data_IF_134814913895
#
_entry.id   IF_134814913895
#
_cell.length_a   1.000
_cell.length_b   1.000
_cell.length_c   1.000
_cell.angle_alpha   90.00
_cell.angle_beta   90.00
_cell.angle_gamma   90.00
#
_symmetry.space_group_name_H-M   'P 1'
#
loop_
_entity.id
_entity.type
_entity.pdbx_description
1 polymer ?
#
# COMPACT_ATOMS: atom_id res chain seq x y z
N UNK A 1 -11.15 13.06 -0.24
CA UNK A 1 -11.28 11.56 -0.79
C UNK A 1 -11.81 10.89 -0.15
N UNK A 2 -12.74 9.84 0.10
CA UNK A 2 -12.79 8.91 1.19
C UNK A 2 -12.97 7.76 0.60
N UNK A 3 -12.79 6.22 1.56
CA UNK A 3 -12.69 4.92 0.76
C UNK A 3 -13.79 4.26 2.08
N UNK A 4 -14.67 4.04 0.94
CA UNK A 4 -16.01 3.11 1.63
C UNK A 4 -15.15 1.95 2.31
N UNK A 5 -15.79 1.26 3.25
CA UNK A 5 -15.72 0.46 3.85
C UNK A 5 -15.94 -0.72 3.33
N UNK A 6 -15.45 -1.85 3.47
CA UNK A 6 -15.88 -3.38 2.74
C UNK A 6 -16.84 -4.19 3.81
N UNK A 7 -18.10 -4.61 3.57
CA UNK A 7 -18.52 -5.81 4.11
C UNK A 7 -17.93 -6.77 3.85
N UNK A 8 -17.31 -7.42 4.64
CA UNK A 8 -16.67 -8.42 5.11
C UNK A 8 -17.39 -9.98 6.21
N UNK A 9 -16.70 -11.17 5.75
CA UNK A 9 -16.87 -12.04 6.34
C UNK A 9 -15.87 -12.43 7.29
N UNK A 10 -15.59 -13.60 8.30
CA UNK A 10 -14.79 -13.77 9.05
C UNK A 10 -13.69 -12.75 9.33
N UNK A 11 -14.05 -11.71 9.91
CA UNK A 11 -13.92 -10.54 10.46
C UNK A 11 -14.34 -10.21 12.18
N UNK A 12 -13.42 -9.38 12.71
CA UNK A 12 -14.60 -9.07 14.01
C UNK A 12 -15.47 -8.11 14.18
N UNK A 13 -15.85 -7.53 13.00
CA UNK A 13 -16.96 -6.74 12.59
C UNK A 13 -17.08 -6.77 11.56
N UNK A 14 -18.57 -6.40 11.07
CA UNK A 14 -19.23 -6.36 9.63
C UNK A 14 -18.64 -5.91 8.40
N UNK A 15 -17.68 -5.01 8.80
CA UNK A 15 -17.27 -3.94 7.71
C UNK A 15 -15.89 -4.01 8.33
N UNK A 16 -14.95 -3.98 6.51
CA UNK A 16 -13.66 -3.51 7.23
C UNK A 16 -13.31 -2.32 6.84
N UNK A 17 -12.74 -1.37 7.87
CA UNK A 17 -13.08 0.42 7.35
C UNK A 17 -11.87 0.32 6.17
N UNK A 18 -11.69 1.32 5.28
CA UNK A 18 -10.82 1.69 4.75
C UNK A 18 -10.09 2.96 5.55
N UNK A 19 -8.38 2.33 5.82
CA UNK A 19 -8.17 2.42 7.09
C UNK A 19 -6.19 3.36 6.21
N UNK A 20 -6.29 4.44 6.16
CA UNK A 20 -5.06 5.10 5.48
C UNK A 20 -4.37 5.54 6.07
N UNK A 21 -3.35 5.32 6.09
CA UNK A 21 -2.19 5.67 6.79
C UNK A 21 -1.19 6.54 6.72
N UNK A 22 -1.37 6.98 5.36
CA UNK A 22 -0.61 7.49 4.64
C UNK A 22 -0.31 8.51 3.35
N UNK A 23 0.18 9.08 2.94
CA UNK A 23 -0.77 10.21 1.76
C UNK A 23 0.63 10.73 1.28
N UNK A 24 0.76 10.93 0.16
CA UNK A 24 1.99 11.65 -1.07
C UNK A 24 1.71 12.53 -1.61
N UNK A 25 2.00 13.74 -2.37
CA UNK A 25 1.81 14.50 -3.35
C UNK A 25 3.06 14.22 -4.39
N UNK A 26 2.97 14.23 -5.52
CA UNK A 26 4.13 14.43 -6.53
C UNK A 26 4.51 15.60 -6.49
N UNK A 27 6.12 15.91 -6.81
CA UNK A 27 6.48 16.94 -6.90
C UNK A 27 6.29 18.24 -7.87
N UNK A 28 4.82 17.75 -8.87
CA UNK A 28 4.74 18.53 -10.08
C UNK A 28 3.48 18.85 -9.51
N UNK A 29 2.75 18.30 -8.59
CA UNK A 29 1.21 18.68 -7.99
C UNK A 29 0.19 18.28 -8.66
N UNK A 30 0.15 16.87 -9.40
CA UNK A 30 -0.44 16.45 -10.07
C UNK A 30 -0.91 15.43 -9.84
N UNK A 31 -0.76 14.37 -9.33
CA UNK A 31 -0.78 13.30 -8.54
C UNK A 31 -1.09 13.54 -6.57
N UNK A 32 -1.95 12.91 -6.00
CA UNK A 32 -1.53 12.32 -4.91
C UNK A 32 -1.93 11.42 -4.91
N UNK A 33 -1.33 10.43 -3.81
CA UNK A 33 -1.27 9.06 -3.81
C UNK A 33 -1.39 8.35 -2.18
N UNK A 34 -1.97 7.72 -1.65
CA UNK A 34 -2.03 7.00 -0.74
C UNK A 34 -2.59 5.60 -0.78
N UNK A 35 -2.34 4.79 0.79
CA UNK A 35 -2.55 3.54 0.85
C UNK A 35 -3.56 3.24 1.78
N UNK A 36 -4.21 2.01 1.70
CA UNK A 36 -5.55 1.84 2.72
C UNK A 36 -4.55 0.42 3.44
N UNK A 37 -4.39 0.45 4.64
CA UNK A 37 -3.02 -0.77 5.25
C UNK A 37 -4.24 -1.76 5.63
N UNK A 38 -5.45 -2.03 5.64
CA UNK A 38 -6.56 -2.96 6.13
C UNK A 38 -7.18 -3.56 4.94
N UNK A 39 -7.47 -2.89 3.83
CA UNK A 39 -8.04 -3.15 2.39
C UNK A 39 -6.90 -3.82 1.37
N UNK A 40 -5.61 -2.99 1.72
CA UNK A 40 -4.52 -3.52 0.83
C UNK A 40 -4.09 -2.62 -0.62
N UNK A 41 -4.64 -1.75 -0.77
CA UNK A 41 -4.72 -1.30 -1.96
C UNK A 41 -3.76 -0.03 -2.11
N UNK A 42 -2.77 0.27 -2.60
CA UNK A 42 -2.40 1.94 -3.38
C UNK A 42 -3.44 2.50 -4.10
N UNK A 43 -3.76 3.58 -4.04
CA UNK A 43 -4.23 4.44 -4.82
C UNK A 43 -3.90 5.55 -5.28
N UNK A 44 -4.03 6.17 -6.78
CA UNK A 44 -3.10 7.10 -7.35
C UNK A 44 -4.53 8.28 -7.68
N UNK A 45 -4.80 9.35 -7.27
CA UNK A 45 -5.85 11.03 -8.21
C UNK A 45 -4.95 10.92 -8.43
N UNK A 46 -5.57 12.07 -9.63
CA UNK A 46 -5.47 13.14 -10.41
C UNK A 46 -5.84 14.38 -9.96
N UNK A 47 -5.05 15.15 -9.03
CA UNK A 47 -5.59 16.75 -8.32
C UNK A 47 -5.52 17.97 -8.98
N UNK A 48 -5.31 17.61 -10.44
CA UNK A 48 -4.95 19.34 -11.07
C UNK A 48 -6.46 20.00 -11.26
N UNK A 49 -7.48 19.39 -10.77
CA UNK A 49 -8.70 20.21 -9.88
C UNK A 49 -8.35 19.77 -8.30
N UNK A 50 -7.99 20.00 -7.57
CA UNK A 50 -7.76 19.85 -5.83
C UNK A 50 -9.26 19.76 -5.36
N UNK A 51 -10.51 20.28 -6.01
CA UNK A 51 -11.48 19.93 -5.49
C UNK A 51 -12.19 18.89 -6.14
N UNK A 52 -12.12 18.61 -7.12
CA UNK A 52 -12.35 17.33 -7.79
C UNK A 52 -11.41 16.39 -8.19
N UNK A 53 -10.55 15.40 -7.17
CA UNK A 53 -9.62 14.61 -7.49
C UNK A 53 -10.50 13.55 -7.78
N UNK A 54 -9.85 12.95 -9.08
CA UNK A 54 -10.59 11.68 -9.96
C UNK A 54 -9.25 10.36 -9.68
N UNK A 55 -9.52 9.73 -9.26
CA UNK A 55 -9.01 8.18 -9.56
C UNK A 55 -8.63 7.63 -10.71
N UNK A 56 -7.50 7.48 -11.20
CA UNK A 56 -6.17 7.26 -12.30
C UNK A 56 -5.64 5.83 -12.08
N UNK A 57 -5.01 5.60 -11.03
CA UNK A 57 -4.65 4.15 -10.57
C UNK A 57 -4.94 3.73 -9.43
N UNK A 58 -5.09 2.17 -9.45
CA UNK A 58 -5.34 1.29 -8.03
C UNK A 58 -4.53 0.03 -7.78
N UNK A 59 -3.68 -0.38 -7.31
CA UNK A 59 -3.33 -1.57 -7.04
C UNK A 59 -3.07 -2.43 -5.29
N UNK A 60 -3.72 -3.35 -5.86
CA UNK A 60 -3.57 -4.36 -4.44
C UNK A 60 -2.38 -4.85 -3.81
N UNK A 61 -2.00 -4.59 -3.10
CA UNK A 61 -0.42 -5.48 -2.93
C UNK A 61 0.16 -6.29 -1.05
N UNK A 62 -1.26 -6.69 -1.19
CA UNK A 62 -1.46 -7.05 0.40
C UNK A 62 -3.09 -7.10 1.05
N UNK A 63 -3.07 -6.75 2.16
CA UNK A 63 -4.40 -6.91 3.04
C UNK A 63 -5.04 -7.85 3.57
N UNK A 64 -6.04 -7.62 4.12
CA UNK A 64 -6.62 -8.64 4.95
C UNK A 64 -7.46 -9.27 4.03
N UNK A 65 -8.14 -8.50 2.87
CA UNK A 65 -9.39 -9.33 1.66
C UNK A 65 -8.12 -9.71 0.34
N UNK A 66 -7.12 -10.13 0.31
CA UNK A 66 -6.25 -10.82 -0.39
C UNK A 66 -6.87 -12.09 -0.28
N UNK A 67 -6.41 -13.02 -1.76
CA UNK A 67 -6.53 -14.72 -1.82
C UNK A 67 -5.65 -15.10 -1.06
N UNK A 68 -6.36 -16.31 -0.47
CA UNK A 68 -5.84 -16.91 0.75
C UNK A 68 -6.01 -16.11 2.04
N UNK A 69 -6.48 -15.10 2.48
CA UNK A 69 -6.88 -14.82 3.63
C UNK A 69 -7.90 -15.38 4.17
N UNK A 70 -8.38 -15.27 5.44
CA UNK A 70 -9.78 -15.74 5.87
C UNK A 70 -10.49 -14.86 5.40
N UNK A 71 -10.43 -13.65 5.46
CA UNK A 71 -11.39 -12.44 5.43
C UNK A 71 -11.70 -12.16 3.85
N UNK A 72 -13.34 -12.52 3.39
CA UNK A 72 -13.89 -12.21 2.46
C UNK A 72 -14.49 -10.91 2.40
N UNK A 73 -14.50 -10.34 1.36
CA UNK A 73 -15.40 -9.37 0.81
C UNK A 73 -16.39 -9.61 -0.14
N UNK A 74 -17.20 -8.68 0.61
CA UNK A 74 -19.22 -8.86 -0.04
C UNK A 74 -19.76 -7.90 -0.39
N UNK A 75 -19.93 -8.03 -2.30
CA UNK A 75 -20.83 -7.04 -2.77
C UNK A 75 -22.53 -6.37 -1.83
N UNK A 76 -22.73 -5.55 -2.76
CA UNK A 76 -24.04 -5.29 -2.54
C UNK A 76 -25.02 -6.21 -3.12
N UNK A 77 -24.31 -6.95 -4.27
CA UNK A 77 -25.87 -8.49 -4.66
C UNK A 77 -25.02 -9.50 -3.94
N UNK A 78 -24.33 -9.75 -2.75
CA UNK A 78 -24.25 -10.41 -1.91
C UNK A 78 -22.96 -11.60 -2.42
N UNK A 79 -21.92 -10.99 -3.34
CA UNK A 79 -21.12 -11.82 -4.25
C UNK A 79 -19.90 -11.76 -3.33
N UNK A 80 -18.90 -12.94 -3.16
CA UNK A 80 -17.61 -12.41 -2.17
C UNK A 80 -16.21 -12.31 -3.36
N UNK A 81 -15.20 -11.44 -3.02
CA UNK A 81 -14.32 -11.27 -3.39
C UNK A 81 -13.62 -10.91 -2.41
N UNK A 82 -12.19 -11.25 -3.35
CA UNK A 82 -10.84 -10.88 -2.55
C UNK A 82 -9.97 -10.88 -4.20
N UNK A 83 -8.82 -9.49 -3.56
CA UNK A 83 -7.87 -9.52 -3.97
C UNK A 83 -7.00 -10.34 -4.63
N UNK A 84 -6.81 -10.18 -6.45
CA UNK A 84 -5.91 -10.68 -6.33
C UNK A 84 -4.17 -10.13 -6.76
N UNK A 85 -3.66 -10.97 -5.81
CA UNK A 85 -1.77 -9.89 -5.27
C UNK A 85 -1.13 -11.07 -5.70
N UNK A 86 -0.20 -10.66 -6.72
CA UNK A 86 0.67 -11.86 -7.38
C UNK A 86 1.88 -11.98 -6.00
N UNK A 87 2.92 -13.06 -6.10
CA UNK A 87 3.93 -13.23 -5.57
C UNK A 87 4.89 -12.55 -6.27
N UNK A 88 6.24 -11.78 -5.40
CA UNK A 88 7.20 -11.02 -6.38
C UNK A 88 8.20 -12.01 -5.94
N UNK A 89 9.11 -12.45 -7.13
CA UNK A 89 10.39 -13.38 -7.28
C UNK A 89 10.34 -14.46 -5.78
N UNK A 90 9.06 -15.06 -6.14
CA UNK A 90 9.05 -16.16 -5.08
C UNK A 90 8.39 -16.12 -3.32
N UNK A 91 8.66 -14.26 -3.64
CA UNK A 91 7.46 -14.29 -1.91
C UNK A 91 6.00 -14.10 -2.11
N UNK A 92 5.23 -13.99 -1.36
CA UNK A 92 4.26 -13.80 -0.81
C UNK A 92 3.82 -12.30 -0.39
N UNK A 93 3.37 -11.92 -0.65
CA UNK A 93 2.82 -10.28 0.21
C UNK A 93 1.99 -10.61 1.06
N UNK A 94 2.91 -10.15 2.36
CA UNK A 94 2.36 -10.14 3.88
C UNK A 94 2.23 -8.70 4.21
N UNK A 95 1.07 -8.18 5.17
CA UNK A 95 0.45 -7.10 5.70
C UNK A 95 -0.28 -6.31 4.68
N UNK A 96 0.08 -5.44 4.88
CA UNK A 96 -0.94 -4.43 3.87
C UNK A 96 0.18 -2.97 4.01
N UNK A 97 -0.15 -2.41 2.37
CA UNK A 97 1.07 -0.85 2.92
C UNK A 97 0.71 -0.39 3.50
N UNK A 98 1.68 0.44 4.09
CA UNK A 98 2.08 1.53 5.40
C UNK A 98 2.30 3.13 4.52
N UNK A 99 4.02 2.78 4.28
CA UNK A 99 4.58 4.06 3.78
C UNK A 99 4.78 3.87 2.97
N UNK A 100 4.67 5.12 2.15
CA UNK A 100 4.89 5.60 0.56
C UNK A 100 6.21 6.34 0.49
N UNK A 101 7.31 6.01 -0.54
CA UNK A 101 7.69 7.45 -0.94
C UNK A 101 8.35 7.19 -2.39
N UNK A 102 7.38 8.71 -3.32
CA UNK A 102 7.88 8.44 -4.57
C UNK A 102 9.32 9.47 -5.10
N UNK A 103 9.42 8.76 -6.23
CA UNK A 103 10.78 9.53 -6.71
C UNK A 103 10.38 10.56 -7.38
N UNK A 104 12.00 11.33 -7.36
CA UNK A 104 11.38 13.12 -7.59
C UNK A 104 11.09 12.90 -9.39
N UNK A 105 11.25 11.82 -10.00
CA UNK A 105 10.72 12.25 -11.28
C UNK A 105 9.27 11.70 -11.16
N UNK A 106 8.80 10.66 -10.32
CA UNK A 106 6.95 10.98 -10.37
C UNK A 106 6.96 8.99 -11.17
N UNK A 107 8.05 9.06 -11.27
CA UNK A 107 7.33 7.09 -11.78
C UNK A 107 7.77 5.55 -11.36
N UNK A 108 8.44 5.94 -9.84
CA UNK A 108 8.19 5.11 -9.01
C UNK A 108 7.96 5.17 -7.43
N UNK A 109 7.04 4.26 -7.40
CA UNK A 109 6.51 4.52 -5.83
C UNK A 109 7.06 3.29 -5.15
N UNK A 110 7.82 3.90 -4.09
CA UNK A 110 8.06 2.50 -3.21
C UNK A 110 7.13 2.31 -1.57
N UNK A 111 7.12 1.20 -1.53
CA UNK A 111 5.68 0.79 -0.61
C UNK A 111 6.43 0.02 0.67
N UNK A 112 6.83 0.08 2.10
CA UNK A 112 6.66 -0.65 2.67
C UNK A 112 5.14 -1.04 3.99
N UNK A 113 5.72 -1.54 4.40
CA UNK A 113 4.21 -2.58 5.35
C UNK A 113 3.84 -2.92 6.55
N UNK A 114 4.84 -2.36 7.17
CA UNK A 114 5.10 -2.10 8.53
C UNK A 114 4.16 -0.80 9.38
N UNK A 115 3.31 -0.78 10.26
CA UNK A 115 2.75 0.28 10.81
C UNK A 115 2.81 0.49 12.18
N UNK A 116 2.88 -0.45 13.12
CA UNK A 116 2.82 0.07 14.50
C UNK A 116 3.40 -1.56 15.16
N UNK A 117 4.32 -1.72 15.67
CA UNK A 117 4.61 -3.32 15.99
C UNK A 117 3.62 -3.85 16.88
N UNK A 118 2.96 -3.02 17.54
CA UNK A 118 1.64 -3.84 18.79
C UNK A 118 0.35 -3.94 17.33
N UNK A 119 0.19 -3.06 17.25
CA UNK A 119 -1.25 -3.47 15.64
C UNK A 119 -0.42 -4.13 14.22
N UNK A 120 0.55 -4.49 14.18
CA UNK A 120 1.06 -5.35 12.99
C UNK A 120 1.07 -6.86 13.69
N UNK A 121 1.05 -6.85 14.81
CA UNK A 121 1.32 -8.80 16.37
C UNK A 121 -0.36 -8.64 16.06
N UNK A 122 -0.76 -7.83 16.16
CA UNK A 122 -2.67 -7.83 15.89
C UNK A 122 -3.58 -8.50 14.72
N UNK A 123 -2.82 -7.84 13.71
CA UNK A 123 -3.34 -7.77 12.26
C UNK A 123 -2.84 -8.21 11.63
N UNK A 124 -1.66 -8.15 11.33
CA UNK A 124 -0.75 -9.10 10.46
C UNK A 124 0.35 -9.95 11.20
N UNK A 125 0.08 -11.14 12.04
CA UNK A 125 1.16 -11.73 12.38
C UNK A 125 2.58 -12.03 12.17
N UNK A 126 2.01 -12.29 10.70
CA UNK A 126 3.07 -13.11 10.21
C UNK A 126 4.80 -11.81 9.63
N UNK A 127 3.74 -10.71 9.82
CA UNK A 127 5.46 -9.24 9.54
C UNK A 127 5.98 -9.41 11.09
N UNK A 128 5.41 -10.14 11.86
CA UNK A 128 6.20 -9.64 13.66
C UNK A 128 7.38 -11.39 13.17
N UNK A 129 6.18 -12.41 12.80
CA UNK A 129 7.51 -14.09 12.28
C UNK A 129 8.48 -14.01 11.07
N UNK A 130 8.22 -13.18 10.17
CA UNK A 130 8.87 -13.25 9.11
C UNK A 130 9.40 -11.78 8.16
N UNK A 131 9.11 -11.00 9.06
CA UNK A 131 9.97 -9.43 8.63
C UNK A 131 8.89 -9.04 7.70
N UNK A 132 8.81 -7.55 7.31
CA UNK A 132 8.18 -6.18 6.67
C UNK A 132 9.27 -6.82 5.16
N UNK A 133 8.42 -6.29 4.48
CA UNK A 133 9.31 -6.38 2.79
C UNK A 133 9.18 -4.95 2.23
N UNK A 134 9.54 -4.46 1.39
CA UNK A 134 9.28 -3.61 0.31
C UNK A 134 9.03 -3.73 -1.45
N UNK A 135 8.13 -2.62 -1.64
CA UNK A 135 8.11 -3.06 -3.16
C UNK A 135 8.48 -2.21 -3.63
N UNK A 136 8.46 -1.80 -5.11
CA UNK A 136 8.38 -0.80 -6.19
C UNK A 136 6.75 -1.09 -6.97
N UNK A 137 6.86 0.23 -7.30
CA UNK A 137 5.37 0.23 -8.51
C UNK A 137 5.19 1.19 -9.36
N UNK A 138 5.48 0.83 -10.90
CA UNK A 138 5.78 1.88 -11.73
C UNK A 138 4.49 2.34 -11.71
N UNK A 139 4.77 3.69 -11.98
CA UNK A 139 3.94 4.76 -11.83
C UNK A 139 3.70 5.39 -13.41
N UNK A 140 2.59 5.49 -13.84
CA UNK A 140 2.29 6.14 -15.10
C UNK A 140 1.35 7.63 -14.94
N UNK A 141 2.72 8.56 -15.14
CA UNK A 141 3.19 10.09 -14.88
C UNK A 141 1.80 10.93 -16.04
N UNK A 142 1.71 10.01 -16.94
CA UNK A 142 0.99 10.89 -18.23
C UNK A 142 -0.62 10.97 -18.23
N UNK A 143 -1.30 9.58 -17.83
CA UNK A 143 -2.57 9.01 -17.61
C UNK A 143 -2.94 8.46 -16.59
N UNK A 144 -2.01 8.15 -15.58
CA UNK A 144 -2.31 7.51 -14.15
C UNK A 144 -2.32 6.06 -14.77
N UNK A 145 -1.95 5.31 -13.13
CA UNK A 145 -1.77 3.75 -13.48
C UNK A 145 -1.21 3.51 -12.30
N UNK A 146 -0.33 2.12 -11.75
CA UNK A 146 0.09 1.72 -11.02
C UNK A 146 0.07 0.13 -11.32
N UNK A 147 1.64 -0.41 -11.80
CA UNK A 147 1.64 -2.06 -11.39
C UNK A 147 2.79 -1.95 -10.48
N UNK A 148 2.80 -3.05 -10.23
CA UNK A 148 3.67 -3.89 -9.13
C UNK A 148 4.81 -4.66 -9.92
N UNK A 149 6.22 -3.76 -9.66
CA UNK A 149 7.51 -4.09 -10.29
C UNK A 149 7.56 -5.61 -9.92
N UNK A 150 7.46 -6.42 -10.96
CA UNK A 150 8.22 -8.40 -10.41
C UNK A 150 9.14 -8.26 -10.59
N UNK A 151 10.19 -7.16 -10.81
CA UNK A 151 11.53 -7.04 -10.45
C UNK A 151 12.51 -6.79 -9.36
N UNK A 152 11.33 -5.96 -8.33
CA UNK A 152 11.74 -5.14 -7.45
C UNK A 152 10.89 -5.91 -5.88
N UNK A 153 12.03 -6.62 -4.75
CA UNK A 153 11.51 -7.06 -3.54
C UNK A 153 12.71 -6.52 -2.35
N UNK A 154 12.45 -6.20 -1.98
CA UNK A 154 13.51 -5.98 -0.66
C UNK A 154 12.66 -6.77 0.37
N UNK A 155 13.40 -8.16 1.15
CA UNK A 155 12.27 -9.11 2.37
C UNK A 155 13.57 -8.58 3.52
N UNK A 156 13.29 -7.79 4.52
CA UNK A 156 13.73 -7.22 5.77
C UNK A 156 13.38 -8.47 6.95
N UNK A 157 12.88 -9.65 6.46
CA UNK A 157 12.98 -10.90 7.52
C UNK A 157 14.60 -11.44 7.03
N UNK A 158 15.30 -11.33 5.98
CA UNK A 158 16.61 -11.76 6.02
C UNK A 158 17.79 -11.13 6.45
N UNK A 159 17.24 -10.08 7.20
CA UNK A 159 18.74 -9.18 8.19
C UNK A 159 18.91 -10.15 8.88
N UNK A 160 20.47 -9.80 9.39
CA UNK A 160 21.33 -10.77 10.47
C UNK A 160 21.19 -11.46 11.82
N UNK A 161 20.28 -10.47 12.45
CA UNK A 161 19.59 -10.39 13.92
C UNK A 161 17.97 -10.72 13.77
N UNK A 162 17.71 -11.26 12.66
CA UNK A 162 16.08 -11.72 12.15
C UNK A 162 15.42 -10.61 11.85
N UNK A 163 13.74 -11.00 11.73
CA UNK A 163 13.10 -10.45 11.04
C UNK A 163 12.71 -8.76 11.52
N UNK A 164 13.00 -8.04 10.44
CA UNK A 164 13.13 -6.50 10.54
C UNK A 164 11.25 -5.84 9.97
N UNK A 165 11.19 -5.23 10.91
CA UNK A 165 9.36 -4.25 10.56
C UNK A 165 10.05 -2.51 9.94
N UNK A 166 10.42 -2.47 8.84
CA UNK A 166 10.75 -1.58 7.79
C UNK A 166 9.47 -0.75 7.70
N UNK A 167 9.95 0.41 8.30
CA UNK A 167 8.45 1.76 8.35
C UNK A 167 8.98 2.88 7.10
N UNK A 168 9.41 3.60 7.41
CA UNK A 168 9.24 5.37 6.99
C UNK A 168 10.89 4.97 6.00
N UNK A 169 11.12 5.32 4.67
CA UNK A 169 12.02 5.08 3.90
C UNK A 169 12.42 7.06 3.17
N UNK A 170 13.69 7.07 3.05
CA UNK A 170 14.02 8.22 2.85
C UNK A 170 14.95 8.29 1.60
N UNK A 171 15.35 9.17 0.22
CA UNK A 171 15.87 9.58 -0.51
C UNK A 171 17.08 9.51 -0.30
N UNK A 172 18.37 9.59 -0.78
CA UNK A 172 19.31 10.13 -0.29
C UNK A 172 19.29 11.72 -1.87
N UNK A 173 19.58 13.12 -0.83
CA UNK A 173 19.24 14.03 -1.27
C UNK A 173 17.84 14.90 -1.43
N UNK A 174 16.86 13.80 -0.68
CA UNK A 174 15.44 14.52 -0.78
C UNK A 174 14.71 13.84 -1.12
N UNK A 175 13.47 13.86 -0.67
CA UNK A 175 12.22 13.15 -1.30
C UNK A 175 11.21 14.36 -1.12
N UNK A 176 10.05 14.02 -1.67
CA UNK A 176 8.51 14.50 -2.25
C UNK A 176 7.96 14.84 -0.77
N UNK A 177 8.74 14.59 0.17
CA UNK A 177 8.08 14.75 1.85
C UNK A 177 9.02 14.70 2.91
N UNK A 178 10.31 14.96 2.35
CA UNK A 178 11.47 16.12 3.42
C UNK A 178 11.51 17.44 3.33
N UNK A 179 11.26 17.64 1.86
CA UNK A 179 12.35 19.07 1.11
C UNK A 179 10.47 20.05 0.81
N UNK A 180 11.39 21.50 1.71
CA UNK A 180 10.66 22.10 1.40
C UNK A 180 11.09 23.62 0.01
N UNK A 181 10.05 23.74 -0.98
CA UNK A 181 10.78 24.94 -1.94
C UNK A 181 10.35 26.38 -1.67
N UNK A 182 11.41 27.38 -1.87
CA UNK A 182 11.01 28.13 -1.16
C UNK A 182 10.53 28.94 -2.62
#
# INVERSE_FOLDING_TARGET
>A
ISVKPLKVQNWILPELPGFITDILISIDDRFLYFINWLQGDIRQYNIEDPKNPVLVGQVYVGGLVQKGSPVVAVTEDGKTWQSDVPEIQGHRLRGGPNMIQLSLDGKRLYATNSLFSTWDRQIYPELAEKGSHMLQIDVDTMKGGLKINPNFFIDFGAEPDGPCMAHEMRYPGGDCTSDIWI
#
